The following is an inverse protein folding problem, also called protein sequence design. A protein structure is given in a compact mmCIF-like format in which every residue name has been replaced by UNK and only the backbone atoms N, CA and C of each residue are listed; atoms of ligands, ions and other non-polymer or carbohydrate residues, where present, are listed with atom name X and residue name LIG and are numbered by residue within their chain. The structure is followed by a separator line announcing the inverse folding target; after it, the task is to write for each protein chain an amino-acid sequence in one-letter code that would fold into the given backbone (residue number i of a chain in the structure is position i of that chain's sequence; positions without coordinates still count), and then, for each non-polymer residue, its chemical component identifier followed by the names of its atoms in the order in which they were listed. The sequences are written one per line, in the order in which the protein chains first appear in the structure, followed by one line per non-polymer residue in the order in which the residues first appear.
data_IF_158362107796
#
_entry.id   IF_158362107796
#
_cell.length_a   1.000
_cell.length_b   1.000
_cell.length_c   1.000
_cell.angle_alpha   90.00
_cell.angle_beta   90.00
_cell.angle_gamma   90.00
#
_symmetry.space_group_name_H-M   'P 1'
#
loop_
_entity.id
_entity.type
_entity.pdbx_description
1 polymer ?
#
# COMPACT_ATOMS: atom_id res chain seq x y z
N UNK A 1 -26.46 0.96 5.90
CA UNK A 1 -25.45 1.44 7.09
C UNK A 1 -24.32 1.75 6.57
N UNK A 2 -23.27 2.11 7.30
CA UNK A 2 -22.26 2.55 6.20
C UNK A 2 -21.07 1.17 6.74
N UNK A 3 -20.48 1.55 5.51
CA UNK A 3 -19.47 0.01 5.87
C UNK A 3 -18.22 -0.16 6.76
N UNK A 4 -18.04 -1.08 7.27
CA UNK A 4 -16.78 -0.53 8.23
C UNK A 4 -15.54 -1.00 7.55
N UNK A 5 -15.14 -1.38 6.52
CA UNK A 5 -14.39 -1.37 5.24
C UNK A 5 -14.26 -0.01 4.44
N UNK A 6 -13.11 0.40 4.21
CA UNK A 6 -13.01 1.91 2.91
C UNK A 6 -12.74 0.76 1.99
N UNK A 7 -13.42 1.05 0.97
CA UNK A 7 -13.09 0.67 -0.52
C UNK A 7 -12.38 1.75 -1.20
N UNK A 8 -11.20 1.15 -2.00
CA UNK A 8 -10.45 2.05 -2.80
C UNK A 8 -10.99 3.00 -3.80
N UNK A 9 -10.96 4.11 -4.32
CA UNK A 9 -11.36 4.54 -5.60
C UNK A 9 -10.58 4.86 -6.54
N UNK A 10 -10.32 4.31 -7.42
CA UNK A 10 -8.90 4.99 -8.40
C UNK A 10 -8.92 6.31 -9.29
N UNK A 11 -10.26 6.63 -10.13
CA UNK A 11 -10.14 7.33 -10.87
C UNK A 11 -9.95 8.64 -10.38
N UNK A 12 -9.81 9.48 -9.20
CA UNK A 12 -9.63 10.91 -8.77
C UNK A 12 -7.97 10.56 -7.78
N UNK A 13 -7.77 9.67 -7.69
CA UNK A 13 -6.80 8.70 -6.80
C UNK A 13 -5.27 8.29 -6.96
N UNK A 14 -5.07 8.57 -8.57
CA UNK A 14 -4.19 7.81 -9.05
C UNK A 14 -3.66 9.00 -10.12
N UNK A 15 -2.14 9.22 -9.68
CA UNK A 15 -1.28 10.01 -11.08
C UNK A 15 -0.61 9.48 -11.90
N UNK A 16 0.08 9.72 -12.77
CA UNK A 16 1.32 9.31 -13.81
C UNK A 16 1.93 10.48 -14.29
N UNK A 17 3.34 10.03 -13.60
CA UNK A 17 4.39 11.17 -13.77
C UNK A 17 5.53 10.39 -14.53
N UNK A 18 6.34 11.87 -14.64
CA UNK A 18 7.76 10.76 -15.66
C UNK A 18 9.11 10.99 -14.80
N UNK A 19 9.54 10.53 -14.32
CA UNK A 19 11.07 11.09 -13.73
C UNK A 19 12.30 11.50 -15.07
N UNK A 20 12.99 12.39 -14.39
CA UNK A 20 14.74 12.46 -15.61
C UNK A 20 15.12 11.98 -16.13
N UNK A 21 14.39 10.94 -17.02
CA UNK A 21 15.04 9.75 -18.04
C UNK A 21 13.60 9.13 -18.32
N UNK A 22 12.08 9.80 -18.59
CA UNK A 22 10.91 8.79 -18.91
C UNK A 22 10.54 7.52 -18.37
N UNK A 23 10.86 7.76 -16.90
CA UNK A 23 10.67 6.12 -16.07
C UNK A 23 9.26 6.93 -15.63
N UNK A 24 8.73 6.17 -15.77
CA UNK A 24 7.03 6.14 -15.69
C UNK A 24 6.85 5.92 -14.45
N UNK A 25 6.21 6.65 -13.54
CA UNK A 25 6.17 6.26 -12.24
C UNK A 25 4.38 6.72 -11.59
N UNK A 26 3.76 5.69 -11.50
CA UNK A 26 2.47 5.63 -11.15
C UNK A 26 1.87 5.60 -9.38
N UNK A 27 1.45 6.32 -9.08
CA UNK A 27 0.95 6.82 -7.67
C UNK A 27 -0.39 6.75 -7.18
N UNK A 28 -0.70 6.11 -6.27
CA UNK A 28 -2.06 6.21 -5.26
C UNK A 28 -1.75 6.44 -4.26
N UNK A 29 -3.02 7.65 -4.06
CA UNK A 29 -3.09 8.54 -2.57
C UNK A 29 -3.63 7.07 -1.94
N UNK A 30 -4.17 7.53 -0.61
CA UNK A 30 -4.53 6.62 0.28
C UNK A 30 -5.93 6.65 -0.03
N UNK A 31 -6.92 7.70 -0.60
CA UNK A 31 -8.26 7.31 -0.89
C UNK A 31 -8.37 6.14 -2.13
N UNK A 32 -7.24 5.93 -2.91
CA UNK A 32 -7.56 5.13 -4.16
C UNK A 32 -6.98 3.24 -3.66
N UNK A 33 -7.05 3.15 -2.17
CA UNK A 33 -6.55 1.61 -1.66
C UNK A 33 -7.58 1.39 -0.85
N UNK A 34 -8.01 0.26 -0.43
CA UNK A 34 -9.10 -0.28 0.36
C UNK A 34 -8.19 -0.59 1.87
N UNK A 35 -9.27 -0.79 2.86
CA UNK A 35 -8.51 -0.74 4.25
C UNK A 35 -9.67 -1.15 5.49
N UNK A 36 -8.92 -2.65 5.37
CA UNK A 36 -10.03 -3.06 6.96
C UNK A 36 -10.17 -1.97 7.32
N UNK A 37 -11.27 -1.68 8.31
CA UNK A 37 -11.49 -0.97 9.69
C UNK A 37 -11.25 0.51 9.32
N UNK A 38 -11.17 1.15 8.07
CA UNK A 38 -11.28 2.24 7.63
C UNK A 38 -12.33 2.74 6.83
N UNK A 39 -13.41 1.82 7.29
CA UNK A 39 -14.51 2.37 6.38
C UNK A 39 -15.53 3.63 7.35
N UNK A 40 -16.37 4.53 6.75
CA UNK A 40 -16.41 5.44 7.68
C UNK A 40 -17.37 5.32 8.74
N UNK A 41 -18.28 4.34 8.83
CA UNK A 41 -18.95 3.45 10.01
C UNK A 41 -17.95 3.19 11.41
N UNK A 42 -16.90 3.16 11.19
CA UNK A 42 -15.67 2.89 12.46
C UNK A 42 -14.98 4.57 13.03
N UNK A 43 -15.63 5.55 12.20
CA UNK A 43 -15.24 7.06 12.93
C UNK A 43 -14.29 7.47 13.06
N UNK A 44 -12.93 7.06 12.44
CA UNK A 44 -11.35 7.10 13.10
C UNK A 44 -10.99 6.42 13.95
N UNK A 45 -12.05 5.33 14.20
CA UNK A 45 -11.42 4.32 15.72
C UNK A 45 -10.42 3.60 15.40
N UNK A 46 -10.26 2.65 14.39
CA UNK A 46 -9.25 1.86 14.11
C UNK A 46 -8.07 2.50 12.85
N UNK A 47 -8.31 3.48 12.02
CA UNK A 47 -8.02 4.53 11.43
C UNK A 47 -8.47 5.76 10.87
N UNK A 48 -7.35 6.34 10.80
CA UNK A 48 -7.37 8.19 10.75
C UNK A 48 -7.02 8.75 9.78
N UNK A 49 -7.54 9.69 9.26
CA UNK A 49 -7.00 10.66 7.89
C UNK A 49 -6.28 11.98 8.91
N UNK A 50 -4.94 11.97 8.29
CA UNK A 50 -4.28 13.04 9.27
C UNK A 50 -3.66 13.73 7.96
N UNK A 51 -3.81 14.67 7.76
CA UNK A 51 -3.30 16.21 6.72
C UNK A 51 -1.89 16.30 7.66
N UNK A 52 -0.76 15.95 6.97
CA UNK A 52 0.17 16.46 6.81
C UNK A 52 1.25 17.51 5.60
N UNK A 53 1.48 18.30 6.07
CA UNK A 53 1.66 19.58 5.01
C UNK A 53 0.94 19.35 4.02
N UNK A 54 1.53 19.11 2.49
CA UNK A 54 0.82 19.47 1.39
C UNK A 54 -0.32 17.64 1.43
N UNK A 55 0.11 16.68 2.02
CA UNK A 55 -0.59 15.39 1.50
C UNK A 55 -1.39 14.84 2.96
N UNK A 56 -2.16 13.81 2.80
CA UNK A 56 -3.30 13.28 3.76
C UNK A 56 -2.83 11.59 3.98
N UNK A 57 -2.46 11.56 4.80
CA UNK A 57 -1.89 10.08 5.31
C UNK A 57 -3.24 9.00 6.04
N UNK A 58 -3.04 7.77 5.75
CA UNK A 58 -4.06 6.85 6.77
C UNK A 58 -2.99 6.38 7.85
N UNK A 59 -3.17 6.78 9.15
CA UNK A 59 -2.66 6.69 10.13
C UNK A 59 -3.66 5.52 10.77
N UNK A 60 -2.89 3.96 11.71
CA UNK A 60 -3.27 3.33 12.02
C UNK A 60 -3.30 3.55 13.51
N UNK A 61 -4.33 3.99 14.30
CA UNK A 61 -4.65 3.89 15.56
C UNK A 61 -4.71 2.55 16.32
N UNK A 62 -5.36 1.29 15.78
CA UNK A 62 -4.80 0.15 16.52
C UNK A 62 -5.58 -0.98 15.58
N UNK A 63 -5.37 -1.97 15.49
CA UNK A 63 -6.01 -3.54 15.01
C UNK A 63 -4.98 -4.49 15.29
N UNK A 64 -5.56 -5.44 15.68
CA UNK A 64 -5.40 -6.53 15.60
C UNK A 64 -5.20 -7.53 14.14
N UNK A 65 -6.01 -7.01 13.21
CA UNK A 65 -5.93 -7.56 11.63
C UNK A 65 -5.50 -6.62 10.74
N UNK A 66 -4.71 -6.63 10.12
CA UNK A 66 -4.39 -5.60 9.39
C UNK A 66 -4.20 -5.91 8.32
N UNK A 67 -5.05 -5.40 7.16
CA UNK A 67 -4.95 -5.79 5.93
C UNK A 67 -5.39 -4.36 4.69
N UNK A 68 -4.49 -4.15 4.23
CA UNK A 68 -4.74 -3.27 2.73
C UNK A 68 -4.46 -3.37 2.05
N UNK A 69 -5.76 -3.53 0.64
CA UNK A 69 -5.19 -3.94 -0.75
C UNK A 69 -6.02 -3.13 -2.09
N UNK A 70 -5.74 -3.06 -3.21
CA UNK A 70 -5.77 -2.32 -4.13
C UNK A 70 -5.95 -3.06 -5.35
N UNK A 71 -6.77 -2.40 -6.12
CA UNK A 71 -6.41 -2.83 -7.87
C UNK A 71 -6.04 -1.66 -8.46
N UNK A 72 -5.53 -2.23 -9.81
CA UNK A 72 -5.02 -1.24 -10.65
C UNK A 72 -5.25 -2.13 -12.56
N UNK A 73 -6.32 -1.60 -13.06
CA UNK A 73 -6.09 -2.39 -14.31
C UNK A 73 -4.76 -2.05 -15.01
N UNK A 74 -4.28 -3.54 -15.85
CA UNK A 74 -3.14 -3.20 -16.49
C UNK A 74 -2.73 -2.49 -17.55
N UNK A 75 -4.10 -1.86 -18.05
CA UNK A 75 -4.06 -1.08 -19.11
C UNK A 75 -2.93 0.23 -18.57
N UNK A 76 -3.51 0.76 -17.27
CA UNK A 76 -2.80 1.93 -16.78
C UNK A 76 -0.91 1.80 -16.63
N UNK A 77 -0.93 0.56 -17.22
CA UNK A 77 1.15 0.32 -17.28
C UNK A 77 1.20 0.39 -18.51
N UNK A 78 2.77 0.86 -18.78
CA UNK A 78 3.49 0.25 -19.79
C UNK A 78 3.48 -1.03 -20.59
N UNK A 79 2.55 -1.79 -21.53
CA UNK A 79 2.93 -3.08 -22.25
C UNK A 79 4.51 -3.81 -22.09
N UNK A 80 4.76 -4.75 -21.60
CA UNK A 80 5.65 -5.59 -21.64
C UNK A 80 7.35 -4.76 -21.12
N UNK A 81 6.77 -4.25 -19.76
CA UNK A 81 7.21 -3.00 -19.69
C UNK A 81 7.35 -3.31 -17.68
N UNK A 82 8.51 -3.73 -16.81
CA UNK A 82 9.06 -3.76 -15.59
C UNK A 82 8.80 -2.75 -14.73
N UNK A 83 8.24 -2.56 -13.57
CA UNK A 83 7.60 -1.84 -12.99
C UNK A 83 8.42 -2.74 -11.02
N UNK A 84 8.68 -1.48 -10.34
CA UNK A 84 8.97 -2.06 -9.31
C UNK A 84 7.52 -1.35 -8.03
N UNK A 85 7.05 -2.02 -7.41
CA UNK A 85 5.91 -1.83 -5.98
C UNK A 85 6.64 -1.52 -4.80
N UNK A 86 5.51 -0.16 -4.33
CA UNK A 86 6.42 0.36 -3.28
C UNK A 86 5.15 0.57 -2.46
N UNK A 87 4.66 0.65 -1.04
CA UNK A 87 4.21 1.40 -0.33
C UNK A 87 5.05 2.60 0.42
N UNK A 88 5.06 3.45 0.33
CA UNK A 88 5.46 4.68 1.10
C UNK A 88 4.87 4.82 2.34
N UNK A 89 5.44 4.44 3.26
CA UNK A 89 5.13 4.36 4.89
C UNK A 89 6.32 5.04 5.79
N UNK A 90 5.62 5.09 6.92
CA UNK A 90 6.49 5.46 8.37
C UNK A 90 5.69 4.71 9.75
N UNK A 91 6.74 4.69 10.59
CA UNK A 91 6.21 4.16 11.88
C UNK A 91 6.54 5.66 12.90
N UNK A 92 5.52 6.01 13.23
CA UNK A 92 5.10 7.50 14.07
C UNK A 92 6.11 6.87 15.59
N UNK A 93 5.93 7.94 16.30
CA UNK A 93 6.79 7.89 17.62
C UNK A 93 5.96 6.90 18.36
N UNK A 94 6.50 6.16 19.10
CA UNK A 94 5.27 5.29 19.69
C UNK A 94 3.90 3.93 19.57
N UNK A 95 5.09 4.04 18.06
CA UNK A 95 4.24 2.59 17.07
C UNK A 95 4.63 1.22 17.92
N UNK A 96 4.02 0.60 17.51
CA UNK A 96 4.29 -0.76 18.44
C UNK A 96 3.18 -2.20 17.77
N UNK A 97 3.96 -3.42 18.23
CA UNK A 97 3.34 -4.74 17.75
C UNK A 97 4.05 -4.77 16.29
N UNK A 98 5.19 -4.97 16.21
CA UNK A 98 5.66 -4.92 14.93
C UNK A 98 6.82 -5.60 14.75
N UNK A 99 7.26 -5.75 16.04
CA UNK A 99 8.71 -6.80 16.18
C UNK A 99 8.37 -8.34 16.15
N UNK A 100 7.13 -8.78 16.48
CA UNK A 100 6.88 -10.07 16.27
C UNK A 100 6.85 -11.03 14.98
N UNK A 101 6.05 -10.37 14.21
CA UNK A 101 5.13 -10.75 13.11
C UNK A 101 5.93 -9.95 11.55
N UNK A 102 6.20 -10.56 10.72
CA UNK A 102 6.63 -10.03 9.24
C UNK A 102 5.21 -9.45 8.88
N UNK A 103 4.91 -8.14 8.40
CA UNK A 103 3.92 -7.92 6.89
C UNK A 103 4.22 -8.30 5.82
N UNK A 104 3.27 -9.02 5.23
CA UNK A 104 3.17 -9.99 3.91
C UNK A 104 2.74 -8.58 3.40
N UNK A 105 3.76 -8.52 1.52
CA UNK A 105 3.01 -7.32 0.83
C UNK A 105 3.36 -8.83 0.10
N UNK A 106 1.80 -8.55 -1.41
CA UNK A 106 2.01 -9.52 -2.47
C UNK A 106 1.65 -8.65 -3.53
N UNK A 107 1.94 -9.28 -4.94
CA UNK A 107 1.15 -8.88 -6.17
C UNK A 107 0.81 -10.49 -6.71
N UNK A 108 -0.10 -9.99 -7.40
CA UNK A 108 -1.24 -10.98 -8.29
C UNK A 108 -1.74 -10.00 -9.61
N UNK A 109 -1.39 -11.15 -10.67
CA UNK A 109 -2.31 -10.72 -12.22
C UNK A 109 -3.48 -11.67 -12.25
N UNK A 110 -4.45 -11.61 -13.06
CA UNK A 110 -5.26 -12.26 -13.71
C UNK A 110 -4.49 -14.15 -14.20
N UNK A 111 -5.45 -14.90 -13.09
CA UNK A 111 -4.15 -16.09 -12.97
C UNK A 111 -3.20 -16.56 -11.91
N UNK A 112 -2.53 -15.76 -11.83
CA UNK A 112 -1.41 -16.28 -10.97
C UNK A 112 -0.78 -15.14 -9.77
N UNK A 113 -0.48 -15.96 -8.66
CA UNK A 113 0.53 -15.05 -7.78
C UNK A 113 1.74 -14.86 -8.26
N UNK A 114 2.00 -13.31 -8.09
CA UNK A 114 3.17 -12.70 -9.20
C UNK A 114 4.55 -12.73 -8.18
N UNK A 115 4.18 -12.54 -7.13
CA UNK A 115 5.24 -12.29 -6.31
C UNK A 115 4.84 -12.01 -4.66
N UNK A 116 5.48 -12.09 -3.79
CA UNK A 116 5.30 -12.39 -2.27
C UNK A 116 6.43 -11.78 -1.60
N UNK A 117 6.67 -11.05 -0.79
CA UNK A 117 7.83 -10.61 0.17
C UNK A 117 7.27 -10.72 1.83
N UNK A 118 8.08 -11.23 2.79
CA UNK A 118 8.01 -10.69 4.19
C UNK A 118 8.64 -9.84 4.55
N UNK A 119 8.44 -8.34 5.53
CA UNK A 119 9.17 -7.51 5.82
C UNK A 119 8.76 -7.23 6.95
N UNK A 120 10.14 -7.06 7.83
CA UNK A 120 9.96 -6.84 9.27
C UNK A 120 9.90 -5.28 9.61
N UNK A 121 8.71 -4.61 9.37
CA UNK A 121 8.35 -3.64 9.31
C UNK A 121 8.83 -2.59 10.84
N UNK A 122 9.29 -3.49 12.23
CA UNK A 122 10.02 -3.08 13.18
C UNK A 122 11.30 -2.32 12.60
N UNK A 123 12.17 -2.83 11.34
CA UNK A 123 13.47 -2.32 11.29
C UNK A 123 13.30 -1.23 10.90
N UNK A 124 12.22 -0.39 10.61
CA UNK A 124 12.08 0.87 9.62
C UNK A 124 11.55 1.86 11.13
N UNK A 125 11.24 1.27 12.49
CA UNK A 125 11.53 2.15 13.65
C UNK A 125 12.33 3.57 13.62
N UNK A 126 11.78 4.87 14.00
CA UNK A 126 12.85 5.90 13.62
C UNK A 126 13.07 6.54 12.77
N UNK A 127 12.37 6.11 11.61
CA UNK A 127 12.92 6.34 10.16
C UNK A 127 11.98 7.43 9.66
N UNK A 128 12.36 7.90 8.69
CA UNK A 128 10.76 9.03 8.38
C UNK A 128 10.24 8.18 7.14
N UNK A 129 9.57 8.61 5.90
CA UNK A 129 9.05 8.25 5.21
C UNK A 129 9.76 7.32 4.12
N UNK A 130 9.71 6.26 3.71
CA UNK A 130 10.33 5.45 3.35
C UNK A 130 9.73 4.28 2.55
N UNK A 131 10.20 3.74 1.45
CA UNK A 131 9.52 2.90 0.78
C UNK A 131 9.99 1.57 0.79
N UNK A 132 8.61 0.63 1.08
CA UNK A 132 8.50 -0.71 1.59
C UNK A 132 7.90 -1.62 0.70
N UNK A 133 8.62 -2.30 0.14
CA UNK A 133 9.79 -3.36 0.75
C UNK A 133 11.22 -2.15 0.26
N UNK A 134 11.96 -2.24 0.55
CA UNK A 134 13.72 -1.90 0.02
C UNK A 134 13.75 -2.26 -0.88
N UNK A 135 14.24 -2.10 -2.41
CA UNK A 135 14.40 -2.32 -3.46
C UNK A 135 13.31 -3.09 -4.54
N UNK A 136 12.11 -2.53 -3.91
CA UNK A 136 10.94 -2.79 -5.06
C UNK A 136 10.32 -4.21 -4.64
N UNK A 137 9.10 -4.47 -5.48
CA UNK A 137 8.48 -6.06 -5.67
C UNK A 137 8.99 -5.59 -6.99
N UNK A 138 9.15 -6.79 -7.92
CA UNK A 138 8.96 -6.16 -9.56
C UNK A 138 8.48 -7.64 -9.27
N UNK A 139 7.89 -6.79 -11.13
CA UNK A 139 7.06 -7.17 -11.76
C UNK A 139 7.04 -6.98 -13.38
N UNK A 140 6.82 -7.96 -14.30
CA UNK A 140 6.37 -7.50 -15.42
C UNK A 140 4.85 -7.14 -16.12
N UNK A 141 4.53 -6.15 -17.04
CA UNK A 141 3.11 -6.29 -17.68
C UNK A 141 3.29 -7.16 -18.61
N UNK A 142 2.19 -7.62 -18.50
CA UNK A 142 2.18 -8.39 -19.80
C UNK A 142 1.74 -7.86 -21.21
N UNK A 143 2.28 -8.43 -22.44
CA UNK A 143 1.90 -7.71 -23.57
C UNK A 143 0.33 -7.77 -24.40
N UNK A 144 -0.49 -8.01 -23.78
CA UNK A 144 -1.76 -8.24 -23.27
C UNK A 144 -2.37 -7.84 -22.18
N UNK A 145 -3.19 -6.61 -22.12
CA UNK A 145 -2.97 -5.82 -20.97
C UNK A 145 -4.14 -5.95 -20.42
N UNK A 146 -4.61 -7.15 -20.75
CA UNK A 146 -6.09 -7.73 -19.97
C UNK A 146 -6.12 -7.56 -18.07
N UNK A 147 -7.32 -7.21 -17.87
CA UNK A 147 -7.52 -7.05 -16.54
C UNK A 147 -6.80 -6.34 -15.47
N UNK A 148 -6.32 -6.52 -14.28
CA UNK A 148 -5.99 -5.95 -13.06
C UNK A 148 -4.66 -6.48 -12.66
N UNK A 149 -3.85 -5.60 -11.81
CA UNK A 149 -2.59 -5.99 -10.88
C UNK A 149 -3.73 -5.50 -9.37
N UNK A 150 -3.60 -6.44 -8.86
CA UNK A 150 -3.89 -6.73 -7.35
C UNK A 150 -3.09 -6.71 -6.84
N UNK A 151 -2.93 -5.49 -5.09
CA UNK A 151 -1.37 -5.53 -4.56
C UNK A 151 -2.35 -5.70 -3.06
N UNK A 152 -1.43 -6.33 -2.16
CA UNK A 152 -2.11 -6.71 -0.95
C UNK A 152 -0.62 -5.91 -0.05
N UNK A 153 -0.74 -5.30 1.12
CA UNK A 153 0.12 -5.31 2.74
C UNK A 153 -1.15 -5.79 3.46
N UNK A 154 -0.73 -6.70 4.45
CA UNK A 154 -1.15 -7.51 5.25
C UNK A 154 -0.38 -8.33 6.68
N UNK A 155 -0.90 -8.52 7.66
CA UNK A 155 -0.30 -9.15 8.89
C UNK A 155 -1.74 -8.98 9.39
N UNK A 156 -2.15 -10.59 9.43
CA UNK A 156 -3.57 -11.05 9.94
C UNK A 156 -3.13 -12.11 11.01
N UNK A 157 -2.16 -12.85 11.03
CA UNK A 157 -1.71 -14.19 12.01
C UNK A 157 -0.98 -13.79 13.42
N UNK A 158 -0.15 -12.63 13.33
CA UNK A 158 0.06 -12.59 15.30
C UNK A 158 -0.97 -12.15 15.67
N UNK A 159 -0.18 -12.23 17.13
CA UNK A 159 -1.27 -12.19 18.16
C UNK A 159 -1.27 -11.00 18.88
N UNK A 160 -0.79 -9.87 18.25
CA UNK A 160 -0.65 -8.71 18.62
C UNK A 160 -1.02 -7.23 18.22
N UNK A 161 -1.79 -6.46 19.00
CA UNK A 161 -2.14 -5.19 18.45
C UNK A 161 -0.68 -4.25 18.00
N UNK A 162 -1.26 -3.84 16.71
CA UNK A 162 -0.74 -3.23 15.96
C UNK A 162 -1.15 -1.63 15.86
N UNK A 163 -0.12 -0.35 16.03
CA UNK A 163 -0.57 0.60 15.95
C UNK A 163 0.74 1.65 15.61
N UNK A 164 0.08 2.82 14.93
CA UNK A 164 1.35 4.16 14.55
C UNK A 164 1.61 4.17 13.16
N UNK A 165 1.29 2.95 12.74
CA UNK A 165 1.45 3.13 11.14
C UNK A 165 1.16 4.32 10.35
N UNK A 166 1.73 4.97 9.49
CA UNK A 166 1.15 5.80 8.28
C UNK A 166 1.58 5.19 7.10
N UNK A 167 0.16 5.13 6.02
CA UNK A 167 0.85 5.43 5.05
C UNK A 167 0.63 6.13 4.23
N UNK A 168 1.77 6.76 2.94
CA UNK A 168 1.38 8.19 2.68
C UNK A 168 0.66 7.60 0.87
N UNK A 169 1.12 6.38 0.39
CA UNK A 169 0.70 6.37 -0.80
C UNK A 169 1.41 4.81 -1.08
N UNK A 170 0.97 4.25 -2.52
CA UNK A 170 1.43 3.65 -3.18
C UNK A 170 2.36 4.29 -4.13
N UNK A 171 3.24 3.11 -4.78
CA UNK A 171 3.86 3.61 -6.36
C UNK A 171 4.39 2.66 -7.15
N UNK A 172 4.28 2.69 -8.21
CA UNK A 172 4.89 1.84 -9.29
C UNK A 172 5.68 2.47 -10.08
N UNK A 173 6.99 2.23 -9.98
CA UNK A 173 8.34 2.93 -10.98
C UNK A 173 8.54 2.12 -11.93
N UNK A 174 8.14 2.73 -12.81
CA UNK A 174 9.32 1.78 -14.01
C UNK A 174 10.82 1.69 -14.03
N UNK A 175 11.60 0.48 -14.24
CA UNK A 175 12.81 0.06 -13.88
C UNK A 175 13.62 0.09 -15.53
#
# INVERSE_FOLDING_TARGET
MASPHQSGVLDSNFTVSKEEGKKEVITLNTKAISIIWGGESCRGRYWRRTPINSFEVAELVSVYWLEVTGKVPLNNFSPSTTYAFFVTLKLKPGASGWDNSPVIFSLKMPGAVVSSKAVKLHEYMGQDWVDVPQGGMQFTVPKDVSGELSFAMYEIRGEKWKKGLMIKEVKFSQL
#
